data_IF_527870180162
#
_entry.id   IF_527870180162
#
_cell.length_a   1.000
_cell.length_b   1.000
_cell.length_c   1.000
_cell.angle_alpha   90.00
_cell.angle_beta   90.00
_cell.angle_gamma   90.00
#
_symmetry.space_group_name_H-M   'P 1'
#
loop_
_entity.id
_entity.type
_entity.pdbx_description
1 polymer ?
#
# COMPACT_ATOMS: atom_id res chain seq x y z
N UNK A 1 18.36 -42.43 -3.19
CA UNK A 1 17.72 -42.05 -4.33
C UNK A 1 15.92 -41.11 -3.24
N UNK A 2 15.84 -41.90 -1.98
CA UNK A 2 14.63 -40.74 -1.53
C UNK A 2 15.20 -39.95 -0.98
N UNK A 3 16.31 -39.17 -0.32
CA UNK A 3 16.97 -38.02 -0.14
C UNK A 3 16.83 -37.01 -0.97
N UNK A 4 17.82 -37.44 -2.44
CA UNK A 4 17.57 -36.59 -3.34
C UNK A 4 16.40 -36.01 -3.98
N UNK A 5 15.42 -36.96 -4.26
CA UNK A 5 13.85 -36.50 -4.28
C UNK A 5 12.92 -35.76 -3.84
N UNK A 6 13.54 -35.53 -2.17
CA UNK A 6 13.15 -34.71 -1.21
C UNK A 6 13.88 -33.58 -1.69
N UNK A 7 14.79 -33.60 -1.87
CA UNK A 7 15.70 -32.25 -1.79
C UNK A 7 15.64 -31.55 -3.29
N UNK A 8 14.81 -32.23 -4.08
CA UNK A 8 14.56 -31.81 -5.94
C UNK A 8 12.87 -30.92 -5.52
N UNK A 9 12.16 -32.09 -4.58
CA UNK A 9 10.85 -31.50 -4.60
C UNK A 9 11.04 -29.97 -3.10
N UNK A 10 11.80 -30.00 -2.13
CA UNK A 10 11.87 -28.56 -1.62
C UNK A 10 12.30 -27.71 -2.40
N UNK A 11 13.36 -27.71 -3.51
CA UNK A 11 13.89 -26.79 -3.93
C UNK A 11 12.93 -26.10 -5.02
N UNK A 12 11.77 -27.30 -5.88
CA UNK A 12 10.60 -27.26 -6.74
C UNK A 12 9.63 -26.28 -5.48
N UNK A 13 9.21 -26.24 -4.42
CA UNK A 13 8.51 -25.82 -3.96
C UNK A 13 8.68 -24.20 -3.22
N UNK A 14 10.29 -24.27 -3.22
CA UNK A 14 10.39 -22.64 -2.83
C UNK A 14 10.91 -21.74 -4.04
N UNK A 15 11.07 -22.67 -4.96
CA UNK A 15 11.21 -21.77 -6.48
C UNK A 15 9.29 -21.65 -7.38
N UNK A 16 9.18 -22.00 -6.82
CA UNK A 16 7.18 -21.85 -7.18
C UNK A 16 7.01 -20.60 -6.44
N UNK A 17 7.16 -21.14 -4.79
CA UNK A 17 7.15 -19.91 -3.69
C UNK A 17 7.55 -18.74 -3.80
N UNK A 18 8.81 -18.42 -4.13
CA UNK A 18 9.30 -16.78 -4.69
C UNK A 18 8.94 -16.55 -6.11
N UNK A 19 8.42 -17.07 -6.93
CA UNK A 19 7.43 -16.98 -8.18
C UNK A 19 6.52 -16.49 -7.86
N UNK A 20 5.50 -16.82 -7.06
CA UNK A 20 4.00 -16.64 -6.72
C UNK A 20 3.64 -15.73 -5.51
N UNK A 21 4.71 -15.99 -4.73
CA UNK A 21 4.78 -14.69 -3.73
C UNK A 21 5.27 -13.58 -3.35
N UNK A 22 5.20 -12.68 -4.51
CA UNK A 22 6.12 -11.91 -4.93
C UNK A 22 4.43 -10.40 -4.90
N UNK A 23 4.60 -9.29 -4.32
CA UNK A 23 3.31 -8.65 -4.09
C UNK A 23 2.53 -8.07 -5.68
N UNK A 24 1.87 -8.66 -6.31
CA UNK A 24 1.56 -7.87 -7.25
C UNK A 24 0.99 -6.71 -7.17
N UNK A 25 0.81 -5.98 -8.25
CA UNK A 25 0.30 -4.48 -8.47
C UNK A 25 -1.66 -4.45 -8.18
N UNK A 26 -1.55 -3.91 -7.01
CA UNK A 26 -3.20 -4.02 -7.18
C UNK A 26 -3.57 -3.13 -8.36
N UNK A 27 -4.88 -3.40 -8.82
CA UNK A 27 -5.28 -2.58 -10.00
C UNK A 27 -6.64 -1.56 -9.64
N UNK A 28 -6.45 -0.79 -10.13
CA UNK A 28 -7.65 0.45 -9.32
C UNK A 28 -8.24 0.87 -10.82
N UNK A 29 -9.16 1.58 -11.13
CA UNK A 29 -10.42 2.41 -11.78
C UNK A 29 -9.49 3.51 -11.96
N UNK A 30 -9.11 4.33 -13.37
CA UNK A 30 -8.21 5.21 -13.79
C UNK A 30 -9.13 6.32 -12.93
N UNK A 31 -8.21 7.78 -12.94
CA UNK A 31 -9.51 9.08 -12.70
C UNK A 31 -10.24 9.16 -14.05
N UNK A 32 -11.61 9.15 -13.26
CA UNK A 32 -12.52 10.00 -14.62
C UNK A 32 -12.99 11.47 -14.20
N UNK A 33 -13.34 12.30 -15.76
CA UNK A 33 -13.99 13.40 -15.60
C UNK A 33 -14.77 13.74 -14.50
N UNK A 34 -14.61 15.03 -14.20
CA UNK A 34 -15.91 15.52 -12.91
C UNK A 34 -16.11 16.77 -12.87
N UNK A 35 -17.23 17.56 -12.39
CA UNK A 35 -17.72 18.66 -12.38
C UNK A 35 -17.33 19.66 -11.10
N UNK A 36 -16.57 18.41 -10.25
CA UNK A 36 -16.62 18.72 -8.62
C UNK A 36 -15.11 19.85 -8.42
N UNK A 37 -15.38 20.63 -7.38
CA UNK A 37 -13.73 20.84 -6.78
C UNK A 37 -13.82 20.57 -5.57
N UNK A 38 -13.06 19.85 -5.04
CA UNK A 38 -12.46 19.02 -3.78
C UNK A 38 -10.68 19.51 -3.01
N UNK A 39 -11.18 20.31 -1.84
CA UNK A 39 -10.05 20.92 -1.64
C UNK A 39 -9.90 20.23 0.19
N UNK A 40 -8.89 19.73 0.71
CA UNK A 40 -8.01 19.69 1.60
C UNK A 40 -8.06 21.09 2.42
N UNK A 41 -9.01 21.10 3.79
CA UNK A 41 -9.00 22.43 4.32
C UNK A 41 -8.23 22.69 5.60
N UNK A 42 -7.55 21.28 5.42
CA UNK A 42 -6.90 21.33 7.03
C UNK A 42 -6.71 19.26 7.49
N UNK A 43 -5.22 19.20 8.23
CA UNK A 43 -5.19 18.05 8.94
C UNK A 43 -5.02 18.45 10.76
N UNK A 44 -5.55 17.63 11.22
CA UNK A 44 -5.77 18.23 12.58
C UNK A 44 -5.32 16.70 13.24
N UNK A 45 -4.15 16.53 14.33
CA UNK A 45 -3.88 17.58 14.27
C UNK A 45 -2.59 18.21 13.54
N UNK A 46 -2.41 19.43 13.73
CA UNK A 46 -1.49 19.83 12.81
C UNK A 46 -0.36 19.41 12.47
N UNK A 47 0.27 18.84 12.01
CA UNK A 47 1.67 18.25 11.82
C UNK A 47 2.49 18.14 10.13
N UNK A 48 3.52 18.29 10.39
CA UNK A 48 4.20 18.49 9.23
C UNK A 48 5.63 16.79 8.30
N UNK A 49 4.74 16.00 9.05
CA UNK A 49 4.59 14.45 9.23
C UNK A 49 4.78 13.69 7.93
N UNK A 50 2.94 14.47 7.02
CA UNK A 50 2.65 14.09 6.26
C UNK A 50 1.88 14.94 4.99
N UNK A 51 2.28 15.09 3.92
CA UNK A 51 1.85 15.80 2.94
C UNK A 51 0.42 15.00 2.33
N UNK A 52 -0.42 15.84 1.78
CA UNK A 52 -1.58 15.85 1.13
C UNK A 52 -2.32 16.25 0.12
N UNK A 53 -2.67 15.99 -0.86
CA UNK A 53 -3.12 16.40 -2.19
C UNK A 53 -4.35 15.87 -2.99
N UNK A 54 -5.04 16.55 -3.62
CA UNK A 54 -6.57 15.81 -4.08
C UNK A 54 -5.50 15.91 -5.38
N UNK A 55 -6.41 14.62 -5.86
CA UNK A 55 -5.27 14.43 -7.55
C UNK A 55 -6.35 13.40 -8.25
N UNK A 56 -6.59 13.87 -9.52
CA UNK A 56 -7.49 13.09 -10.20
C UNK A 56 -9.24 13.53 -10.18
N UNK A 57 -9.27 14.71 -10.08
CA UNK A 57 -10.30 15.45 -10.27
C UNK A 57 -10.86 15.43 -8.70
N UNK A 58 -11.16 14.78 -7.44
CA UNK A 58 -11.34 14.06 -6.50
C UNK A 58 -11.33 12.35 -6.62
N UNK A 59 -11.08 11.74 -7.48
CA UNK A 59 -10.46 10.17 -7.07
C UNK A 59 -9.63 9.78 -6.44
N UNK A 60 -8.57 10.78 -5.93
CA UNK A 60 -7.70 9.72 -5.15
C UNK A 60 -7.34 11.32 -3.86
N UNK A 61 -6.78 10.55 -3.29
CA UNK A 61 -5.81 11.49 -2.13
C UNK A 61 -4.41 10.79 -2.28
N UNK A 62 -3.07 11.97 -2.64
CA UNK A 62 -1.98 11.49 -2.56
C UNK A 62 -1.64 11.92 -1.28
N UNK A 63 -0.57 11.08 -0.60
CA UNK A 63 -0.32 11.09 0.50
C UNK A 63 1.36 10.67 0.69
N UNK A 64 1.80 11.67 1.18
CA UNK A 64 3.37 12.27 1.27
C UNK A 64 3.73 11.81 2.37
N UNK A 65 5.03 10.53 3.28
CA UNK A 65 5.28 10.58 4.40
C UNK A 65 6.74 10.96 4.51
N UNK A 66 6.81 11.83 5.32
CA UNK A 66 8.67 12.20 5.67
C UNK A 66 9.04 11.23 6.54
N UNK A 67 10.28 10.89 5.89
CA UNK A 67 10.95 9.76 6.25
C UNK A 67 11.17 9.45 7.69
N UNK A 68 11.24 8.20 8.50
CA UNK A 68 11.21 8.15 9.73
C UNK A 68 9.93 8.10 10.27
N UNK A 69 8.67 8.17 9.34
CA UNK A 69 7.55 8.08 10.23
C UNK A 69 6.17 6.96 9.46
N UNK A 70 5.82 6.51 10.79
CA UNK A 70 4.78 5.56 9.93
C UNK A 70 3.72 5.96 9.90
N UNK A 71 2.83 6.04 8.99
CA UNK A 71 1.57 6.06 8.41
C UNK A 71 0.66 5.13 8.70
N UNK A 72 -0.52 5.07 9.10
CA UNK A 72 -1.13 3.94 9.07
C UNK A 72 -2.56 4.46 8.42
N UNK A 73 -3.55 4.42 7.47
CA UNK A 73 -4.22 4.66 6.62
C UNK A 73 -5.59 3.62 7.31
N UNK A 74 -6.62 3.87 7.99
CA UNK A 74 -7.94 2.79 8.36
C UNK A 74 -8.65 2.56 7.34
N UNK A 75 -8.97 1.28 6.97
CA UNK A 75 -10.10 0.93 6.53
C UNK A 75 -11.82 1.69 7.52
N UNK A 76 -12.77 1.23 6.40
CA UNK A 76 -13.70 1.52 6.80
C UNK A 76 -14.54 0.60 8.14
N UNK A 77 -14.12 -0.10 8.37
CA UNK A 77 -14.45 -1.44 9.10
C UNK A 77 -13.91 -0.80 10.58
N UNK A 78 -14.76 -1.02 11.61
CA UNK A 78 -14.13 -0.74 13.18
C UNK A 78 -13.29 -2.21 13.15
N UNK A 79 -12.49 -1.70 14.04
CA UNK A 79 -11.20 -2.51 14.35
C UNK A 79 -10.51 -3.42 13.29
N UNK A 80 -11.01 -3.10 11.99
CA UNK A 80 -10.53 -4.27 11.06
C UNK A 80 -9.42 -3.18 9.94
N UNK A 81 -8.32 -3.94 9.63
CA UNK A 81 -7.10 -3.68 9.02
C UNK A 81 -6.22 -2.15 8.87
N UNK A 82 -5.07 -2.25 8.55
CA UNK A 82 -4.36 -0.86 8.31
C UNK A 82 -4.34 -1.31 6.36
N UNK A 83 -5.51 -0.59 5.83
CA UNK A 83 -6.02 -0.26 4.30
C UNK A 83 -4.61 -0.22 3.66
N UNK A 84 -3.56 0.98 4.06
CA UNK A 84 -2.33 0.74 3.88
C UNK A 84 -1.70 1.35 5.17
N UNK A 85 -0.14 0.73 5.09
CA UNK A 85 0.51 0.94 5.87
C UNK A 85 2.03 1.53 5.63
N UNK A 86 2.66 2.48 5.70
CA UNK A 86 3.78 3.62 4.93
C UNK A 86 4.83 3.34 6.52
N UNK A 87 5.95 2.54 6.66
CA UNK A 87 6.92 2.18 7.01
C UNK A 87 7.98 3.09 7.04
N UNK A 88 8.28 3.86 8.32
CA UNK A 88 9.58 4.59 8.51
C UNK A 88 10.63 4.30 7.94
N UNK A 89 11.17 2.81 7.12
CA UNK A 89 12.23 2.96 6.08
C UNK A 89 11.62 2.61 4.81
N UNK A 90 10.08 3.42 4.57
CA UNK A 90 9.71 3.20 2.94
C UNK A 90 8.72 2.08 2.29
N UNK A 91 8.81 1.05 3.49
CA UNK A 91 7.92 -0.06 3.05
C UNK A 91 6.43 0.73 2.60
N UNK A 92 5.58 0.02 1.69
CA UNK A 92 4.08 0.11 2.02
C UNK A 92 3.61 -0.97 1.71
#
# INVERSE_FOLDING_TARGET
MIRAAAALIVGLIVTVGALVGTPSNAHADAAGPTDYLTEIIGVEPATDAVGLEVVGGDAFIELTVVPGHEVVVLGYLPDQEPYLRFGPDGVV
#
